data_IF_452815787578
#
_entry.id   IF_452815787578
#
_cell.length_a   1.000
_cell.length_b   1.000
_cell.length_c   1.000
_cell.angle_alpha   90.00
_cell.angle_beta   90.00
_cell.angle_gamma   90.00
#
_symmetry.space_group_name_H-M   'P 1'
#
loop_
_entity.id
_entity.type
_entity.pdbx_description
1 polymer ?
#
# COMPACT_ATOMS: atom_id res chain seq x y z
N UNK A 1 -3.75 24.85 -4.80
CA UNK A 1 -2.63 24.79 -6.24
C UNK A 1 -1.73 24.00 -5.79
N UNK A 2 -1.65 22.43 -6.69
CA UNK A 2 -0.98 21.70 -6.31
C UNK A 2 0.37 21.78 -6.81
N UNK A 3 1.15 21.90 -5.92
CA UNK A 3 2.50 21.93 -5.95
C UNK A 3 2.88 20.18 -5.59
N UNK A 4 2.46 19.55 -6.69
CA UNK A 4 3.16 18.47 -6.56
C UNK A 4 4.56 18.41 -7.14
N UNK A 5 5.58 17.83 -6.20
CA UNK A 5 7.25 18.44 -6.78
C UNK A 5 7.31 17.83 -7.84
N UNK A 6 7.97 18.45 -8.84
CA UNK A 6 8.99 17.97 -9.69
C UNK A 6 9.14 16.87 -9.45
N UNK A 7 10.16 16.14 -8.27
CA UNK A 7 10.54 15.04 -8.25
C UNK A 7 9.30 13.69 -8.81
N UNK A 8 7.91 14.32 -8.49
CA UNK A 8 7.15 13.22 -8.93
C UNK A 8 6.69 12.98 -9.65
N UNK A 9 6.59 14.28 -11.13
CA UNK A 9 6.68 14.33 -12.79
C UNK A 9 7.90 13.43 -12.81
N UNK A 10 9.11 13.77 -12.56
CA UNK A 10 10.32 13.07 -13.07
C UNK A 10 10.19 11.93 -13.05
N UNK A 11 9.55 11.00 -11.75
CA UNK A 11 9.59 9.70 -11.30
C UNK A 11 8.40 8.62 -12.28
N UNK A 12 6.93 9.33 -12.12
CA UNK A 12 5.86 9.04 -12.95
C UNK A 12 6.62 9.00 -14.61
N UNK A 13 7.39 9.73 -15.50
CA UNK A 13 7.68 10.05 -16.44
C UNK A 13 9.30 9.50 -16.85
N UNK A 14 9.82 8.63 -15.91
CA UNK A 14 10.83 7.46 -15.75
C UNK A 14 10.41 6.00 -15.87
N UNK A 15 9.20 6.21 -15.34
CA UNK A 15 8.23 4.47 -15.08
C UNK A 15 7.76 4.53 -16.67
N UNK A 16 7.12 5.79 -17.20
CA UNK A 16 6.37 5.44 -18.43
C UNK A 16 7.49 5.67 -19.57
N UNK A 17 8.17 6.16 -19.68
CA UNK A 17 9.74 6.08 -20.44
C UNK A 17 10.03 4.07 -20.70
N UNK A 18 9.68 3.72 -19.16
CA UNK A 18 10.57 2.46 -19.14
C UNK A 18 9.59 1.68 -19.96
N UNK A 19 8.12 1.51 -19.82
CA UNK A 19 6.97 0.94 -19.89
C UNK A 19 7.06 1.26 -21.53
N UNK A 20 6.82 2.53 -22.39
CA UNK A 20 7.33 2.17 -23.73
C UNK A 20 8.37 1.90 -24.36
N UNK A 21 9.38 2.04 -23.97
CA UNK A 21 10.77 1.89 -23.92
C UNK A 21 10.60 -0.60 -24.18
N UNK A 22 9.63 -0.87 -22.94
CA UNK A 22 9.68 -2.05 -23.08
C UNK A 22 8.03 -2.63 -23.90
N UNK A 23 7.57 -1.84 -24.22
CA UNK A 23 6.33 -1.79 -25.52
C UNK A 23 7.05 -2.03 -26.32
N UNK A 24 8.19 -1.05 -27.03
CA UNK A 24 8.66 -0.71 -28.10
C UNK A 24 9.43 -2.13 -28.37
N UNK A 25 10.16 -2.81 -27.46
CA UNK A 25 11.23 -3.94 -27.27
C UNK A 25 9.85 -5.18 -27.84
N UNK A 26 8.69 -5.01 -26.88
CA UNK A 26 8.23 -6.37 -27.93
C UNK A 26 7.66 -6.19 -29.11
N UNK A 27 7.45 -5.24 -29.22
CA UNK A 27 6.90 -5.04 -30.45
C UNK A 27 7.85 -5.24 -32.05
N UNK A 28 9.55 -5.08 -31.41
CA UNK A 28 10.51 -5.28 -31.70
C UNK A 28 10.46 -6.68 -32.02
N UNK A 29 10.68 -7.07 -30.99
CA UNK A 29 11.04 -8.48 -30.98
C UNK A 29 9.64 -9.67 -31.49
N UNK A 30 9.01 -9.29 -31.67
CA UNK A 30 7.09 -9.79 -32.34
C UNK A 30 7.94 -9.93 -34.22
N UNK A 31 8.21 -8.39 -34.79
CA UNK A 31 8.50 -8.00 -36.01
C UNK A 31 9.48 -9.08 -36.64
N UNK A 32 10.90 -9.39 -35.43
CA UNK A 32 12.24 -9.82 -36.03
C UNK A 32 11.91 -11.53 -35.69
N UNK A 33 11.27 -11.85 -34.43
CA UNK A 33 10.70 -13.41 -34.59
C UNK A 33 9.59 -13.77 -34.46
N UNK A 34 9.18 -13.99 -35.72
CA UNK A 34 7.48 -14.29 -35.94
C UNK A 34 7.22 -15.61 -35.42
N UNK A 35 7.94 -16.89 -35.57
CA UNK A 35 7.98 -18.10 -34.64
C UNK A 35 7.95 -17.97 -33.15
N UNK A 36 8.75 -17.28 -32.14
CA UNK A 36 8.30 -17.38 -30.75
C UNK A 36 6.93 -16.60 -30.26
N UNK A 37 6.16 -17.29 -29.32
CA UNK A 37 5.29 -16.72 -28.77
C UNK A 37 5.70 -15.78 -27.58
N UNK A 38 5.37 -15.06 -27.97
CA UNK A 38 5.56 -13.65 -26.72
C UNK A 38 4.29 -13.13 -26.28
N UNK A 39 3.01 -13.82 -25.83
CA UNK A 39 1.99 -13.79 -25.53
C UNK A 39 2.18 -13.37 -23.83
N UNK A 40 3.15 -14.05 -22.98
CA UNK A 40 3.23 -13.64 -21.71
C UNK A 40 3.64 -12.32 -21.79
N UNK A 41 4.56 -12.41 -22.29
CA UNK A 41 5.69 -10.81 -22.43
C UNK A 41 3.84 -9.40 -22.13
N UNK A 42 3.74 -9.85 -23.56
CA UNK A 42 2.79 -8.77 -23.95
C UNK A 42 1.56 -8.99 -23.32
N UNK A 43 1.47 -9.81 -22.02
CA UNK A 43 -0.10 -9.99 -21.03
C UNK A 43 0.42 -8.92 -20.04
N UNK A 44 1.73 -9.28 -19.54
CA UNK A 44 2.52 -8.26 -18.52
C UNK A 44 2.76 -6.87 -19.21
N UNK A 45 3.27 -6.58 -19.68
CA UNK A 45 3.37 -5.08 -20.23
C UNK A 45 2.02 -4.56 -20.42
N UNK A 46 0.72 -5.08 -20.85
CA UNK A 46 0.00 -4.43 -20.48
C UNK A 46 -0.97 -4.35 -19.25
N UNK A 47 -0.67 -5.47 -18.34
CA UNK A 47 -0.95 -5.19 -16.73
C UNK A 47 -0.45 -4.35 -15.95
N UNK A 48 1.14 -4.09 -16.62
CA UNK A 48 2.18 -2.95 -15.81
C UNK A 48 1.54 -1.56 -16.43
N UNK A 49 1.38 -1.88 -17.23
CA UNK A 49 0.06 0.06 -18.09
C UNK A 49 -0.93 -0.37 -17.05
N UNK A 50 -1.78 -1.45 -16.65
CA UNK A 50 -3.01 -0.73 -16.15
C UNK A 50 -2.66 0.05 -14.69
N UNK A 51 -2.02 -1.07 -14.03
CA UNK A 51 -1.27 -0.47 -12.85
C UNK A 51 -0.97 1.02 -12.86
N UNK A 52 -0.07 1.06 -13.51
CA UNK A 52 1.00 2.51 -13.72
C UNK A 52 -0.51 3.78 -14.10
N UNK A 53 -1.28 3.59 -14.94
CA UNK A 53 -2.25 4.49 -15.21
C UNK A 53 -3.14 4.68 -14.43
N UNK A 54 -3.43 3.53 -13.28
CA UNK A 54 -4.64 3.69 -12.09
C UNK A 54 -3.82 4.16 -10.97
N UNK A 55 -2.51 3.80 -10.37
CA UNK A 55 -1.51 4.73 -9.65
C UNK A 55 -1.35 5.80 -10.14
N UNK A 56 -1.11 6.40 -11.06
CA UNK A 56 -0.89 7.92 -11.84
C UNK A 56 -1.89 8.78 -11.59
N UNK A 57 -3.04 8.08 -12.03
CA UNK A 57 -4.67 8.71 -11.81
C UNK A 57 -5.14 9.11 -10.02
N UNK A 58 -4.38 8.45 -9.37
CA UNK A 58 -4.39 8.35 -8.09
C UNK A 58 -3.67 9.12 -7.36
N UNK A 59 -2.78 9.55 -7.75
CA UNK A 59 -1.59 10.08 -7.31
C UNK A 59 -1.78 11.61 -7.71
N UNK A 60 -1.94 12.34 -8.85
CA UNK A 60 -2.25 13.30 -9.85
C UNK A 60 -3.60 14.19 -9.34
N UNK A 61 -4.60 13.33 -8.92
CA UNK A 61 -5.86 13.87 -9.26
C UNK A 61 -6.21 14.99 -8.01
N UNK A 62 -5.82 14.34 -6.22
CA UNK A 62 -5.56 15.11 -5.37
C UNK A 62 -5.13 14.14 -4.07
N UNK A 63 -4.88 14.81 -3.10
CA UNK A 63 -4.24 14.05 -1.75
C UNK A 63 -5.59 13.05 -1.17
N UNK A 64 -6.48 13.87 -1.24
CA UNK A 64 -7.84 12.69 -0.70
C UNK A 64 -8.11 11.30 -1.44
N UNK A 65 -7.58 11.45 -2.64
CA UNK A 65 -7.81 10.77 -3.97
C UNK A 65 -6.78 9.94 -3.70
N UNK A 66 -5.85 10.33 -2.94
CA UNK A 66 -4.32 9.11 -3.26
C UNK A 66 -4.70 8.64 -1.56
N UNK A 67 -4.96 9.07 -0.59
CA UNK A 67 -5.50 8.33 0.26
C UNK A 67 -6.33 7.30 0.25
N UNK A 68 -7.43 7.66 -0.33
CA UNK A 68 -8.75 6.62 -0.41
C UNK A 68 -7.86 5.64 -0.78
N UNK A 69 -7.26 5.65 -2.22
CA UNK A 69 -7.00 4.64 -3.20
C UNK A 69 -6.30 3.89 -2.29
N UNK A 70 -4.74 4.28 -1.52
CA UNK A 70 -3.92 3.35 -0.83
C UNK A 70 -4.71 3.09 0.56
N UNK A 71 -5.91 3.68 1.34
CA UNK A 71 -6.89 2.71 2.17
C UNK A 71 -7.15 1.39 1.56
N UNK A 72 -8.04 1.39 0.05
CA UNK A 72 -8.15 0.42 -1.00
C UNK A 72 -7.24 -0.95 -1.04
N UNK A 73 -6.20 0.34 -1.26
CA UNK A 73 -5.26 -0.86 -1.78
C UNK A 73 -4.72 -1.26 -0.35
N UNK A 74 -4.77 -1.24 1.15
CA UNK A 74 -4.20 -1.82 1.93
C UNK A 74 -5.64 -2.53 2.36
N UNK A 75 -6.92 -2.22 2.19
CA UNK A 75 -7.86 -3.01 2.29
C UNK A 75 -7.66 -4.44 1.87
N UNK A 76 -7.26 -4.51 0.25
CA UNK A 76 -7.47 -5.52 -0.77
C UNK A 76 -5.86 -6.68 -0.31
N UNK A 77 -4.92 -5.56 0.36
CA UNK A 77 -3.62 -6.45 -0.08
C UNK A 77 -3.99 -7.33 1.99
N UNK A 78 -4.62 -6.40 2.72
CA UNK A 78 -4.66 -7.31 4.05
C UNK A 78 -5.92 -8.34 3.90
N UNK A 79 -7.03 -8.38 3.11
CA UNK A 79 -7.70 -8.90 2.83
C UNK A 79 -7.13 -10.65 2.30
N UNK A 80 -6.52 -10.17 1.38
CA UNK A 80 -5.82 -11.13 0.86
C UNK A 80 -4.66 -12.01 1.35
N UNK A 81 -3.67 -10.96 2.07
CA UNK A 81 -3.06 -11.48 3.22
C UNK A 81 -3.48 -12.85 3.95
N UNK A 82 -4.59 -11.69 4.67
CA UNK A 82 -5.39 -13.21 5.96
C UNK A 82 -6.18 -13.96 4.71
N UNK A 83 -6.60 -14.47 3.69
CA UNK A 83 -7.13 -15.11 2.99
C UNK A 83 -6.07 -16.52 3.13
N UNK A 84 -4.63 -16.34 3.04
CA UNK A 84 -3.72 -16.81 3.00
C UNK A 84 -3.12 -17.93 4.39
N UNK A 85 -4.15 -16.98 5.33
CA UNK A 85 -3.40 -17.62 6.75
C UNK A 85 -4.50 -18.43 6.97
N UNK A 86 -3.96 -19.61 7.59
CA UNK A 86 -5.31 -20.36 8.44
C UNK A 86 -6.15 -20.01 9.46
N UNK A 87 -6.65 -19.03 9.22
CA UNK A 87 -7.20 -18.27 10.58
C UNK A 87 -8.02 -18.68 11.03
N UNK A 88 -8.30 -19.00 11.98
CA UNK A 88 -9.49 -20.10 12.95
C UNK A 88 -10.84 -19.20 12.89
N UNK A 89 -11.56 -19.83 12.88
CA UNK A 89 -13.56 -19.49 13.13
C UNK A 89 -13.41 -18.28 14.36
N UNK A 90 -12.50 -18.85 15.82
CA UNK A 90 -12.58 -17.87 16.83
C UNK A 90 -11.50 -16.51 17.29
N UNK A 91 -11.10 -15.99 15.61
CA UNK A 91 -10.82 -14.93 15.46
C UNK A 91 -11.73 -13.96 14.90
N UNK A 92 -12.56 -13.87 14.02
CA UNK A 92 -13.40 -12.78 13.31
C UNK A 92 -13.64 -11.72 13.89
N UNK A 93 -13.53 -11.66 15.31
CA UNK A 93 -13.61 -10.60 16.27
C UNK A 93 -12.54 -9.25 16.15
N UNK A 94 -11.34 -10.46 16.05
CA UNK A 94 -10.02 -9.98 16.00
C UNK A 94 -9.92 -9.13 14.48
N UNK A 95 -10.29 -10.27 13.64
CA UNK A 95 -10.18 -9.71 12.33
C UNK A 95 -10.97 -8.12 12.10
N UNK A 96 -12.06 -8.22 12.89
CA UNK A 96 -12.69 -7.26 13.06
C UNK A 96 -12.56 -5.76 12.97
N UNK A 97 -11.25 -5.81 14.35
CA UNK A 97 -10.19 -4.55 14.88
C UNK A 97 -9.36 -4.51 13.93
N UNK A 98 -8.51 -5.80 13.05
CA UNK A 98 -7.99 -5.40 12.28
C UNK A 98 -8.10 -4.75 10.87
N UNK A 99 -9.15 -4.78 10.22
CA UNK A 99 -9.92 -4.34 9.37
C UNK A 99 -9.97 -2.73 9.72
N UNK A 100 -10.88 -2.66 11.27
CA UNK A 100 -10.91 -1.18 11.59
C UNK A 100 -9.79 -0.31 11.61
N UNK A 101 -8.61 -1.06 12.06
CA UNK A 101 -7.26 0.30 11.92
C UNK A 101 -7.03 0.53 10.67
N UNK A 102 -7.14 0.17 9.65
CA UNK A 102 -7.36 0.91 7.95
C UNK A 102 -7.96 2.24 8.04
N UNK A 103 -9.38 2.40 7.92
CA UNK A 103 -10.28 3.79 8.27
C UNK A 103 -9.50 4.84 9.34
N UNK A 104 -9.28 4.09 10.24
CA UNK A 104 -8.61 4.59 11.31
C UNK A 104 -7.27 5.48 11.29
N UNK A 105 -6.20 4.24 10.35
CA UNK A 105 -5.22 5.02 10.08
C UNK A 105 -4.91 5.64 8.93
N UNK A 106 -6.02 5.55 8.20
CA UNK A 106 -5.76 6.62 7.24
C UNK A 106 -6.45 8.06 7.28
N UNK A 107 -7.65 8.13 8.40
CA UNK A 107 -8.06 9.08 9.04
C UNK A 107 -6.70 10.19 9.53
N UNK A 108 -6.05 9.52 10.06
CA UNK A 108 -4.96 10.04 10.82
C UNK A 108 -4.13 10.99 9.77
N UNK A 109 -3.75 10.27 8.63
CA UNK A 109 -3.38 10.48 7.42
C UNK A 109 -4.00 12.13 6.78
N UNK A 110 -5.34 11.98 6.98
CA UNK A 110 -5.94 12.92 6.16
C UNK A 110 -6.42 14.30 6.83
N UNK A 111 -6.06 13.94 8.62
CA UNK A 111 -5.83 15.42 9.66
C UNK A 111 -4.36 15.95 9.73
N UNK A 112 -3.43 14.77 9.32
CA UNK A 112 -1.94 15.59 9.05
C UNK A 112 -1.44 15.46 10.63
N UNK A 113 -2.12 14.38 11.39
CA UNK A 113 -1.73 13.89 12.50
C UNK A 113 -0.74 13.12 12.84
N UNK A 114 0.91 13.13 12.41
CA UNK A 114 1.77 12.69 12.02
C UNK A 114 2.24 11.54 13.26
N UNK A 115 2.38 12.06 14.77
CA UNK A 115 2.25 11.44 15.83
C UNK A 115 1.47 10.51 16.51
N UNK A 116 0.22 10.75 15.82
CA UNK A 116 -0.91 9.78 16.38
C UNK A 116 -0.84 8.08 14.75
N UNK A 117 -0.29 9.00 14.01
CA UNK A 117 -0.28 7.93 12.26
C UNK A 117 1.02 6.68 12.95
N UNK A 118 2.00 7.11 13.40
CA UNK A 118 2.87 6.60 13.78
C UNK A 118 3.05 5.57 14.91
N UNK A 119 2.46 5.85 15.86
CA UNK A 119 2.03 4.94 16.60
C UNK A 119 1.34 3.84 16.90
N UNK A 120 0.01 4.39 15.97
CA UNK A 120 -1.37 3.94 15.86
C UNK A 120 -0.94 2.04 16.01
N UNK A 121 -0.35 1.80 15.04
CA UNK A 121 -0.27 0.29 14.75
C UNK A 121 0.73 -0.04 15.66
N UNK A 122 1.99 0.48 15.55
CA UNK A 122 3.13 -0.53 16.44
C UNK A 122 2.65 -0.62 17.65
N UNK A 123 1.88 1.11 18.48
CA UNK A 123 1.66 0.36 19.83
C UNK A 123 0.15 -0.32 19.94
N UNK A 124 -0.94 0.93 19.61
CA UNK A 124 -2.08 0.55 19.97
C UNK A 124 -2.90 -0.35 19.57
N UNK A 125 -2.97 -0.81 17.72
CA UNK A 125 -3.10 -2.21 17.51
C UNK A 125 -1.96 -3.24 17.83
N UNK A 126 -1.10 -3.33 18.22
CA UNK A 126 -0.07 -4.21 18.67
C UNK A 126 -0.39 -4.92 20.36
N UNK A 127 -0.72 -3.61 21.04
CA UNK A 127 -1.61 -4.29 21.94
C UNK A 127 -2.88 -4.93 22.26
N UNK A 128 -3.85 -4.36 21.74
CA UNK A 128 -5.19 -4.47 21.61
C UNK A 128 -5.80 -5.76 20.38
N UNK A 129 -4.95 -6.23 19.36
CA UNK A 129 -4.76 -7.87 19.33
C UNK A 129 -4.84 -8.78 20.00
N UNK A 130 -4.10 -8.62 20.42
CA UNK A 130 -3.62 -9.82 21.58
C UNK A 130 -4.19 -10.18 22.69
N UNK A 131 -4.45 -8.54 23.31
CA UNK A 131 -5.87 -8.45 24.17
C UNK A 131 -7.10 -8.73 23.98
N UNK A 132 -7.30 -8.46 22.67
CA UNK A 132 -8.68 -9.30 22.25
C UNK A 132 -8.65 -10.80 22.39
N UNK A 133 -7.78 -10.82 21.76
CA UNK A 133 -7.48 -12.59 21.14
C UNK A 133 -7.54 -13.67 22.56
N UNK A 134 -6.78 -12.53 23.70
CA UNK A 134 -6.48 -13.28 24.89
C UNK A 134 -8.40 -13.28 25.70
N UNK A 135 -8.85 -12.34 25.74
CA UNK A 135 -10.45 -12.16 26.09
C UNK A 135 -11.55 -12.94 25.46
N UNK A 136 -11.15 -13.37 24.25
CA UNK A 136 -12.00 -14.76 23.47
C UNK A 136 -11.70 -16.04 24.40
N UNK A 137 -10.59 -16.29 25.00
CA UNK A 137 -10.53 -17.34 26.01
C UNK A 137 -9.51 -18.77 25.04
N UNK A 138 -9.25 -18.45 23.80
CA UNK A 138 -8.81 -19.20 23.24
C UNK A 138 -7.16 -19.93 23.42
N UNK A 139 -6.71 -20.45 23.64
CA UNK A 139 -5.06 -20.83 24.13
C UNK A 139 -4.15 -21.19 22.48
N UNK A 140 -4.68 -21.59 22.05
CA UNK A 140 -4.40 -23.13 20.73
C UNK A 140 -3.86 -21.35 20.02
N UNK A 141 -2.32 -22.05 19.49
CA UNK A 141 -2.12 -21.19 18.33
C UNK A 141 -1.62 -19.54 18.23
N UNK A 142 -2.27 -19.23 19.72
CA UNK A 142 -2.62 -17.77 20.35
C UNK A 142 -1.36 -16.64 19.47
N UNK A 143 -0.08 -17.47 20.01
CA UNK A 143 1.43 -16.41 19.32
C UNK A 143 1.88 -16.47 18.20
N UNK A 144 0.83 -17.40 17.62
CA UNK A 144 1.19 -17.79 15.59
C UNK A 144 0.75 -16.79 15.64
N UNK A 145 -0.96 -16.80 15.55
CA UNK A 145 -1.93 -15.99 15.18
C UNK A 145 -1.73 -14.46 15.22
N UNK A 146 -1.68 -14.10 16.68
CA UNK A 146 -0.97 -12.83 17.38
C UNK A 146 -0.29 -12.00 16.01
N UNK A 147 1.21 -13.10 16.43
CA UNK A 147 2.36 -12.37 15.40
C UNK A 147 2.11 -12.61 13.88
N UNK A 148 1.11 -13.29 13.31
CA UNK A 148 0.54 -12.79 11.81
C UNK A 148 -0.34 -12.33 11.48
N UNK A 149 -1.02 -12.22 12.83
CA UNK A 149 -1.90 -10.54 12.49
C UNK A 149 -1.33 -9.32 12.81
N UNK A 150 -0.24 -9.44 13.65
CA UNK A 150 0.75 -8.09 13.94
C UNK A 150 1.46 -7.92 12.66
N UNK A 151 2.11 -8.90 12.08
CA UNK A 151 3.05 -8.70 10.72
C UNK A 151 2.13 -8.25 9.47
N UNK A 152 1.10 -8.81 9.36
CA UNK A 152 -0.43 -8.46 8.46
C UNK A 152 -0.17 -7.00 8.75
N UNK A 153 -0.37 -6.22 9.87
CA UNK A 153 -0.86 -5.18 9.90
C UNK A 153 0.41 -4.09 9.32
N UNK A 154 1.52 -4.24 10.22
CA UNK A 154 2.77 -4.00 9.67
C UNK A 154 2.98 -3.77 8.05
N UNK A 155 2.81 -5.22 7.46
CA UNK A 155 3.31 -5.11 6.59
C UNK A 155 1.89 -4.37 5.22
N UNK A 156 0.85 -4.81 5.36
CA UNK A 156 -0.15 -4.18 4.21
C UNK A 156 -0.61 -3.13 4.44
N UNK A 157 -0.39 -2.52 5.91
CA UNK A 157 -1.38 -0.87 6.43
C UNK A 157 -0.58 -0.21 7.04
N UNK A 158 0.22 -0.67 7.84
CA UNK A 158 1.35 0.47 8.07
C UNK A 158 2.50 0.52 7.16
N UNK A 159 3.19 0.38 6.29
CA UNK A 159 4.18 0.29 5.51
C UNK A 159 3.21 0.83 3.94
N UNK A 160 1.84 0.69 3.68
CA UNK A 160 1.92 1.30 2.85
C UNK A 160 0.84 2.73 2.95
N UNK A 161 0.46 2.90 4.12
CA UNK A 161 0.40 4.02 4.34
C UNK A 161 0.86 5.04 4.69
N UNK A 162 2.52 4.64 4.95
CA UNK A 162 3.19 5.97 4.49
C UNK A 162 3.54 6.04 3.50
N UNK A 163 3.51 5.47 2.33
CA UNK A 163 3.26 6.22 1.03
C UNK A 163 2.22 6.93 0.95
N UNK A 164 0.73 6.83 1.53
CA UNK A 164 -0.03 7.75 1.52
C UNK A 164 0.42 8.95 2.08
N UNK A 165 1.31 8.87 2.95
CA UNK A 165 1.43 10.09 4.20
C UNK A 165 2.51 10.87 3.37
N UNK A 166 3.79 10.39 2.96
CA UNK A 166 4.22 10.82 1.83
C UNK A 166 3.59 12.22 1.12
N UNK A 167 2.76 11.92 0.64
CA UNK A 167 2.18 12.47 -0.54
C UNK A 167 1.40 14.30 -0.35
N UNK A 168 0.99 13.44 1.18
CA UNK A 168 0.20 14.35 2.49
C UNK A 168 1.13 15.71 2.94
N UNK A 169 2.76 15.53 3.17
CA UNK A 169 3.64 15.64 3.25
C UNK A 169 3.32 17.37 2.86
N UNK A 170 3.47 18.46 3.31
CA UNK A 170 3.67 19.60 2.47
C UNK A 170 5.33 19.67 2.18
N UNK A 171 5.73 20.46 1.04
CA UNK A 171 7.08 20.02 0.65
C UNK A 171 7.59 21.26 1.48
N UNK A 172 8.36 20.54 2.90
CA UNK A 172 9.10 21.28 3.69
C UNK A 172 10.11 22.41 2.92
N UNK A 173 10.04 23.74 3.50
CA UNK A 173 10.94 24.91 3.41
C UNK A 173 11.90 24.58 4.36
N UNK A 174 12.61 23.18 3.90
CA UNK A 174 14.40 23.09 4.38
C UNK A 174 14.70 24.97 3.12
N UNK A 175 14.69 26.25 4.41
CA UNK A 175 15.48 27.40 4.49
C UNK A 175 16.55 26.60 4.61
N UNK A 176 17.60 26.73 3.51
CA UNK A 176 19.04 26.00 3.73
C UNK A 176 19.80 26.83 4.87
N UNK A 177 19.74 25.96 6.39
CA UNK A 177 20.93 26.05 7.37
C UNK A 177 22.62 25.66 6.51
N UNK A 178 22.67 26.45 5.40
CA UNK A 178 24.41 26.41 5.23
C UNK A 178 24.84 26.70 6.70
N UNK A 179 25.38 25.54 7.69
CA UNK A 179 26.50 25.78 8.64
C UNK A 179 27.80 24.88 8.14
#
# INVERSE_FOLDING_TARGET
MNTLSFGVYAVLGGVYAVLLLATGIDYWLGKRYPERDFRELRLRIHSWWTIVIVCSIALLLSSTVAIVFFALLSFLALKEYLSLIPTRRADRRVLFWAYLAIPVQYYWIGIAWYGMFIIFIPVYMFLLLPVRMILAGETQGYLRAAGMLQWGLMSMVFSLSHLAYLIVLPAGEYNGVSG
#
